data_IF_421974039264
#
_entry.id   IF_421974039264
#
_cell.length_a   1.000
_cell.length_b   1.000
_cell.length_c   1.000
_cell.angle_alpha   90.00
_cell.angle_beta   90.00
_cell.angle_gamma   90.00
#
_symmetry.space_group_name_H-M   'P 1'
#
loop_
_entity.id
_entity.type
_entity.pdbx_description
1 polymer ?
#
# COMPACT_ATOMS: atom_id res chain seq x y z
N UNK A 1 6.25 -70.01 -19.37
CA UNK A 1 5.36 -69.58 -18.87
C UNK A 1 5.95 -68.55 -17.77
N UNK A 2 6.86 -69.19 -16.44
CA UNK A 2 7.32 -68.84 -15.42
C UNK A 2 8.51 -68.11 -15.44
N UNK A 3 9.27 -68.04 -16.52
CA UNK A 3 10.05 -66.77 -17.09
C UNK A 3 9.61 -65.38 -17.44
N UNK A 4 8.94 -65.81 -17.77
CA UNK A 4 8.03 -64.47 -18.24
C UNK A 4 7.49 -63.26 -17.41
N UNK A 5 6.65 -64.25 -16.48
CA UNK A 5 6.15 -63.65 -15.32
C UNK A 5 7.35 -62.89 -14.33
N UNK A 6 7.95 -63.75 -14.07
CA UNK A 6 9.09 -63.02 -13.48
C UNK A 6 9.60 -61.78 -14.33
N UNK A 7 10.08 -62.04 -15.17
CA UNK A 7 10.96 -60.94 -16.45
C UNK A 7 9.68 -59.66 -16.19
N UNK A 8 8.43 -59.65 -16.20
CA UNK A 8 7.61 -58.71 -16.13
C UNK A 8 7.47 -58.11 -14.86
N UNK A 9 7.30 -59.09 -13.98
CA UNK A 9 7.66 -58.52 -12.66
C UNK A 9 9.05 -57.74 -11.91
N UNK A 10 10.17 -58.13 -12.82
CA UNK A 10 11.58 -57.43 -12.51
C UNK A 10 11.03 -56.08 -13.48
N UNK A 11 10.75 -55.99 -14.42
CA UNK A 11 10.73 -54.93 -15.08
C UNK A 11 9.47 -53.72 -14.26
N UNK A 12 8.74 -54.13 -14.01
CA UNK A 12 7.46 -53.33 -13.28
C UNK A 12 8.25 -52.85 -11.90
N UNK A 13 8.61 -53.73 -11.01
CA UNK A 13 10.00 -53.18 -10.06
C UNK A 13 10.99 -51.74 -10.48
N UNK A 14 11.61 -52.24 -11.59
CA UNK A 14 11.94 -51.31 -11.91
C UNK A 14 12.17 -49.84 -12.66
N UNK A 15 10.97 -50.12 -13.24
CA UNK A 15 10.49 -48.84 -13.45
C UNK A 15 9.22 -48.13 -12.30
N UNK A 16 8.59 -48.85 -11.53
CA UNK A 16 8.14 -48.16 -10.09
C UNK A 16 9.36 -47.49 -9.06
N UNK A 17 10.50 -48.27 -9.23
CA UNK A 17 12.03 -47.91 -8.82
C UNK A 17 12.78 -46.52 -9.02
N UNK A 18 12.66 -46.66 -10.74
CA UNK A 18 12.75 -45.16 -11.55
C UNK A 18 12.12 -43.90 -10.91
N UNK A 19 10.38 -44.01 -11.08
CA UNK A 19 9.37 -43.30 -10.66
C UNK A 19 9.57 -42.54 -9.27
N UNK A 20 9.81 -43.67 -8.64
CA UNK A 20 10.09 -42.86 -7.22
C UNK A 20 11.99 -42.43 -6.78
N UNK A 21 12.45 -42.87 -7.59
CA UNK A 21 13.79 -42.08 -7.65
C UNK A 21 13.38 -40.34 -8.46
N UNK A 22 12.73 -40.21 -9.55
CA UNK A 22 12.24 -39.39 -10.20
C UNK A 22 11.33 -38.24 -9.39
N UNK A 23 10.36 -38.61 -9.23
CA UNK A 23 9.99 -38.06 -7.66
C UNK A 23 10.84 -37.50 -6.18
N UNK A 24 11.65 -38.13 -6.15
CA UNK A 24 12.23 -38.09 -5.13
C UNK A 24 13.68 -36.85 -5.18
N UNK A 25 13.75 -36.61 -6.60
CA UNK A 25 14.90 -36.02 -6.67
C UNK A 25 13.79 -34.77 -7.27
N UNK A 26 12.90 -34.51 -7.79
CA UNK A 26 11.53 -33.15 -8.10
C UNK A 26 10.75 -32.77 -6.86
N UNK A 27 10.92 -33.88 -5.67
CA UNK A 27 10.55 -33.04 -4.38
C UNK A 27 11.61 -32.83 -3.24
N UNK A 28 13.02 -33.38 -3.24
CA UNK A 28 14.10 -32.83 -2.40
C UNK A 28 14.91 -31.99 -3.44
N UNK A 29 14.95 -31.72 -4.45
CA UNK A 29 16.06 -30.61 -5.10
C UNK A 29 15.76 -29.66 -6.13
N UNK A 30 14.41 -30.07 -7.11
CA UNK A 30 14.07 -29.16 -7.59
C UNK A 30 12.53 -28.32 -6.99
N UNK A 31 12.07 -28.57 -6.51
CA UNK A 31 10.85 -28.00 -5.91
C UNK A 31 12.11 -26.95 -4.93
N UNK A 32 12.57 -27.18 -3.96
CA UNK A 32 13.19 -25.94 -3.73
C UNK A 32 14.00 -24.64 -3.66
N UNK A 33 14.71 -25.33 -4.93
CA UNK A 33 15.33 -24.20 -5.89
C UNK A 33 14.21 -23.28 -6.49
N UNK A 34 13.12 -23.96 -6.94
CA UNK A 34 12.00 -22.94 -7.87
C UNK A 34 11.31 -22.20 -6.77
N UNK A 35 11.11 -22.77 -5.25
CA UNK A 35 10.59 -21.57 -4.35
C UNK A 35 11.35 -20.81 -4.10
N UNK A 36 12.87 -20.96 -3.85
CA UNK A 36 13.58 -20.22 -3.17
C UNK A 36 13.82 -18.59 -4.18
N UNK A 37 14.33 -19.60 -5.75
CA UNK A 37 14.46 -18.26 -6.68
C UNK A 37 13.00 -17.82 -6.66
N UNK A 38 11.63 -17.97 -6.71
CA UNK A 38 10.49 -17.28 -6.50
C UNK A 38 10.51 -16.04 -5.23
N UNK A 39 10.97 -17.16 -3.95
CA UNK A 39 10.74 -16.05 -3.15
C UNK A 39 11.84 -14.56 -3.18
N UNK A 40 13.18 -14.87 -3.61
CA UNK A 40 13.83 -14.37 -3.88
C UNK A 40 13.81 -13.11 -4.44
N UNK A 41 13.18 -13.30 -5.62
CA UNK A 41 12.39 -12.38 -6.67
C UNK A 41 11.20 -11.99 -6.22
N UNK A 42 10.07 -12.10 -5.58
CA UNK A 42 9.29 -11.44 -4.90
C UNK A 42 9.89 -10.62 -3.51
N UNK A 43 11.06 -10.86 -3.14
CA UNK A 43 11.65 -9.78 -2.07
C UNK A 43 11.95 -8.83 -2.81
N UNK A 44 12.72 -9.05 -3.70
CA UNK A 44 12.73 -7.88 -4.63
C UNK A 44 12.18 -7.22 -5.30
N UNK A 45 10.94 -7.36 -6.14
CA UNK A 45 9.87 -7.10 -6.03
C UNK A 45 9.24 -6.38 -5.20
N UNK A 46 8.49 -6.67 -3.72
CA UNK A 46 8.35 -6.32 -2.83
C UNK A 46 9.05 -5.03 -2.27
N UNK A 47 10.41 -5.34 -2.39
CA UNK A 47 11.32 -4.11 -1.95
C UNK A 47 11.30 -2.98 -3.25
N UNK A 48 11.13 -3.18 -3.99
CA UNK A 48 11.17 -2.13 -5.42
C UNK A 48 9.86 -1.69 -5.25
N UNK A 49 8.99 -1.73 -4.81
CA UNK A 49 7.19 -1.34 -4.93
C UNK A 49 7.66 -0.60 -3.43
N UNK A 50 7.84 -1.49 -2.21
CA UNK A 50 8.02 -0.63 -0.77
C UNK A 50 8.71 0.86 -0.82
N UNK A 51 9.99 0.58 -1.88
CA UNK A 51 10.90 1.51 -1.89
C UNK A 51 10.60 2.83 -2.54
N UNK A 52 9.93 2.27 -3.67
CA UNK A 52 9.80 3.65 -4.87
C UNK A 52 8.17 4.49 -4.12
N UNK A 53 7.30 3.59 -3.20
CA UNK A 53 6.15 4.06 -2.85
C UNK A 53 6.84 5.23 -1.23
N UNK A 54 8.17 4.78 -0.63
CA UNK A 54 8.22 5.03 0.36
C UNK A 54 8.97 6.64 -0.10
N UNK A 55 9.94 6.82 -1.24
CA UNK A 55 10.18 7.52 -1.76
C UNK A 55 9.55 8.72 -2.34
N UNK A 56 8.18 8.44 -2.88
CA UNK A 56 6.69 9.35 -2.89
C UNK A 56 6.60 9.78 -1.96
N UNK A 57 6.00 8.68 -1.07
CA UNK A 57 5.65 9.99 0.26
C UNK A 57 6.99 10.49 1.22
N UNK A 58 7.97 10.34 1.19
CA UNK A 58 8.98 10.80 1.40
C UNK A 58 8.81 12.64 0.88
N UNK A 59 8.57 12.34 -0.31
CA UNK A 59 8.63 13.95 -0.79
C UNK A 59 7.66 14.26 -1.28
N UNK A 60 6.41 14.08 -0.86
CA UNK A 60 5.50 15.03 -0.40
C UNK A 60 5.32 15.04 1.04
N UNK A 61 6.13 14.66 2.25
CA UNK A 61 6.10 14.39 3.19
C UNK A 61 6.89 16.27 3.89
N UNK A 62 7.88 16.32 2.91
CA UNK A 62 8.60 16.80 2.23
C UNK A 62 8.37 18.64 2.19
N UNK A 63 6.88 18.38 0.80
CA UNK A 63 6.16 19.26 0.40
C UNK A 63 5.40 19.84 1.46
N UNK A 64 4.40 18.83 2.38
CA UNK A 64 3.84 19.36 3.54
C UNK A 64 4.25 19.86 4.17
N UNK A 65 5.88 19.66 4.75
CA UNK A 65 6.65 20.90 5.70
C UNK A 65 6.91 21.85 5.08
N UNK A 66 6.97 21.97 4.06
CA UNK A 66 7.62 23.12 3.07
C UNK A 66 6.23 24.42 3.41
N UNK A 67 4.90 23.47 2.99
CA UNK A 67 3.87 24.18 3.14
C UNK A 67 3.48 24.97 4.50
N UNK A 68 3.72 23.79 5.20
CA UNK A 68 4.00 24.55 6.61
C UNK A 68 4.45 25.74 7.23
N UNK A 69 5.81 25.47 6.97
CA UNK A 69 6.93 26.16 6.86
C UNK A 69 6.57 28.24 6.39
N UNK A 70 5.79 27.50 5.12
CA UNK A 70 5.53 28.79 4.47
C UNK A 70 4.39 29.89 5.14
N UNK A 71 3.17 28.78 5.39
CA UNK A 71 2.23 29.15 6.24
C UNK A 71 2.27 29.65 7.69
N UNK A 72 4.00 29.61 7.97
CA UNK A 72 3.76 30.33 9.35
C UNK A 72 4.35 31.98 9.16
N UNK A 73 5.00 32.12 7.72
CA UNK A 73 5.69 33.17 7.71
C UNK A 73 4.37 33.74 6.75
N UNK A 74 3.81 33.52 5.79
CA UNK A 74 2.58 34.86 5.22
C UNK A 74 1.45 35.41 5.95
N UNK A 75 2.01 36.75 5.83
CA UNK A 75 0.51 37.75 5.93
C UNK A 75 -1.10 36.94 6.33
N UNK A 76 -1.54 37.21 7.40
CA UNK A 76 -2.77 36.31 7.43
C UNK A 76 -4.24 37.46 6.40
N UNK A 77 -3.76 36.88 5.18
CA UNK A 77 -4.50 37.65 4.47
C UNK A 77 -4.78 36.08 3.02
N UNK A 78 -5.91 35.69 3.20
CA UNK A 78 -6.26 34.40 2.76
C UNK A 78 -6.37 35.08 1.23
N UNK A 79 -6.20 35.87 0.13
CA UNK A 79 -5.62 35.98 -0.82
C UNK A 79 -3.87 35.82 -0.64
N UNK A 80 -3.67 35.82 0.14
CA UNK A 80 -1.79 35.49 0.18
C UNK A 80 -1.63 34.27 0.12
N UNK A 81 -2.47 33.32 0.91
CA UNK A 81 -2.18 32.23 1.18
C UNK A 81 -2.59 31.32 -0.24
N UNK A 82 -3.93 31.74 -0.88
CA UNK A 82 -4.28 31.30 -2.28
C UNK A 82 -2.86 31.59 -3.28
N UNK A 83 -2.34 32.54 -3.15
CA UNK A 83 -1.54 32.70 -4.01
C UNK A 83 -0.38 31.82 -4.10
N UNK A 84 0.16 32.02 -2.75
CA UNK A 84 1.86 31.19 -2.55
C UNK A 84 1.35 29.76 -2.34
N UNK A 85 0.43 28.95 -1.78
CA UNK A 85 0.02 27.60 -1.40
C UNK A 85 -0.59 27.01 -2.53
N UNK A 86 -1.10 27.17 -3.21
CA UNK A 86 -1.34 26.45 -4.27
C UNK A 86 -0.75 25.99 -5.46
N UNK A 87 0.62 26.88 -5.80
CA UNK A 87 1.87 26.67 -6.85
C UNK A 87 2.30 25.27 -6.07
N UNK A 88 2.33 25.49 -4.66
CA UNK A 88 3.48 24.06 -4.09
C UNK A 88 2.59 22.80 -4.00
N UNK A 89 1.28 23.15 -3.38
CA UNK A 89 0.51 21.48 -3.94
C UNK A 89 0.78 21.41 -5.67
N UNK A 90 0.21 22.35 -6.32
CA UNK A 90 0.14 21.80 -7.68
C UNK A 90 1.60 21.17 -8.24
N UNK A 91 2.63 21.49 -7.82
CA UNK A 91 3.96 20.84 -7.96
C UNK A 91 4.40 19.54 -7.97
N UNK A 92 3.17 18.98 -6.59
CA UNK A 92 2.99 17.56 -6.18
C UNK A 92 3.36 16.26 -7.55
N UNK A 93 3.71 15.82 -7.39
CA UNK A 93 3.07 14.57 -8.23
C UNK A 93 2.74 13.38 -7.39
N UNK A 94 0.94 12.59 -7.94
CA UNK A 94 0.42 12.38 -7.36
C UNK A 94 -0.41 12.72 -6.10
N UNK A 95 0.02 13.69 -5.96
CA UNK A 95 -1.73 14.49 -5.09
C UNK A 95 -3.05 14.68 -5.40
N UNK A 96 -3.83 14.29 -4.68
CA UNK A 96 -4.90 14.42 -5.30
C UNK A 96 -5.71 15.47 -4.48
N UNK A 97 -5.19 16.37 -2.97
CA UNK A 97 -5.14 17.50 -3.00
C UNK A 97 -4.45 18.47 -1.08
N UNK A 98 -4.72 18.94 -0.81
CA UNK A 98 -3.60 19.78 0.18
C UNK A 98 -4.29 20.84 0.54
N UNK A 99 -4.12 21.27 2.14
CA UNK A 99 -4.64 22.53 2.26
C UNK A 99 -4.43 22.81 3.79
N UNK A 100 -4.62 24.67 4.15
CA UNK A 100 -4.08 24.71 5.56
C UNK A 100 -5.12 24.60 6.22
N UNK A 101 -5.16 24.31 7.34
CA UNK A 101 -6.47 23.78 8.53
C UNK A 101 -6.17 24.85 9.79
N UNK A 102 -6.44 26.57 10.05
CA UNK A 102 -6.09 27.28 10.85
C UNK A 102 -7.03 26.71 12.07
N UNK A 103 -6.43 27.12 13.48
CA UNK A 103 -7.38 27.27 14.40
C UNK A 103 -8.72 27.55 14.53
N UNK A 104 -9.62 27.73 15.23
CA UNK A 104 -10.71 28.92 14.67
C UNK A 104 -10.12 30.24 15.28
N UNK A 105 -10.76 31.31 14.72
CA UNK A 105 -10.42 32.72 14.84
C UNK A 105 -8.91 33.22 14.62
N UNK A 106 -8.15 31.95 13.81
CA UNK A 106 -6.90 32.37 13.27
C UNK A 106 -6.38 32.83 11.80
N UNK A 107 -7.71 32.72 10.87
CA UNK A 107 -7.47 32.93 10.04
C UNK A 107 -8.02 33.77 9.60
N UNK A 108 -9.47 33.73 9.72
CA UNK A 108 -10.83 34.96 9.78
C UNK A 108 -11.20 35.12 11.28
N UNK A 109 -11.40 36.62 11.87
CA UNK A 109 -12.29 37.06 12.85
C UNK A 109 -13.49 36.31 13.11
N UNK A 110 -13.80 35.44 13.93
CA UNK A 110 -15.21 35.26 14.47
C UNK A 110 -15.58 33.78 13.54
N UNK A 111 -14.67 33.16 12.90
CA UNK A 111 -14.76 32.14 12.08
C UNK A 111 -14.54 30.48 12.77
N UNK A 112 -15.07 29.95 12.79
CA UNK A 112 -14.95 28.39 13.52
C UNK A 112 -14.41 27.69 12.37
N UNK A 113 -14.59 28.10 11.19
CA UNK A 113 -13.95 27.02 9.68
C UNK A 113 -13.73 28.09 8.62
N UNK A 114 -12.05 28.42 8.71
CA UNK A 114 -11.49 28.99 7.57
C UNK A 114 -10.33 28.21 6.93
N UNK A 115 -10.37 26.91 6.58
CA UNK A 115 -9.90 25.77 5.65
C UNK A 115 -9.42 26.47 4.16
N UNK A 116 -8.23 26.39 3.89
CA UNK A 116 -7.98 26.69 2.10
C UNK A 116 -7.87 25.19 2.00
N UNK A 117 -8.77 24.92 0.56
CA UNK A 117 -8.10 23.15 0.61
C UNK A 117 -8.37 22.73 -1.02
N UNK A 118 -7.38 22.62 -1.63
CA UNK A 118 -7.10 22.38 -3.17
C UNK A 118 -7.50 21.40 -3.36
N UNK A 119 -8.47 20.96 -4.18
CA UNK A 119 -8.82 19.46 -4.79
C UNK A 119 -8.34 18.99 -6.21
N UNK A 120 -7.66 18.67 -6.19
CA UNK A 120 -7.66 18.10 -7.88
C UNK A 120 -8.68 17.69 -9.07
N UNK A 121 -8.85 18.50 -9.59
CA UNK A 121 -10.29 18.08 -10.55
C UNK A 121 -9.48 16.98 -11.92
N UNK A 122 -10.74 16.74 -12.60
CA UNK A 122 -10.34 15.68 -13.59
C UNK A 122 -9.34 16.43 -14.73
N UNK A 123 -9.45 17.46 -14.91
CA UNK A 123 -8.39 18.09 -15.72
C UNK A 123 -6.77 18.14 -15.63
N UNK A 124 -6.79 18.00 -14.05
CA UNK A 124 -5.36 17.61 -13.84
C UNK A 124 -4.74 19.17 -12.56
N UNK A 125 -6.10 20.67 -12.95
CA UNK A 125 -5.89 21.77 -12.24
C UNK A 125 -6.79 20.80 -10.58
N UNK A 126 -5.62 22.09 -10.03
CA UNK A 126 -6.63 22.26 -8.34
C UNK A 126 -7.41 23.44 -8.63
N UNK A 127 -8.02 23.48 -7.52
CA UNK A 127 -9.58 24.51 -7.29
C UNK A 127 -9.61 24.18 -6.07
N UNK A 128 -9.93 25.85 -5.15
CA UNK A 128 -10.23 25.81 -4.14
C UNK A 128 -11.50 25.67 -4.21
N UNK A 129 -11.85 24.53 -2.86
CA UNK A 129 -12.90 24.06 -2.42
C UNK A 129 -13.48 24.91 -0.96
N UNK A 130 -14.57 25.45 -0.59
CA UNK A 130 -15.49 25.55 0.54
C UNK A 130 -16.20 24.42 1.26
N UNK A 131 -16.09 23.54 0.67
CA UNK A 131 -17.27 22.61 1.35
C UNK A 131 -17.15 22.32 2.71
N UNK A 132 -15.42 21.68 3.44
CA UNK A 132 -15.03 22.38 4.68
C UNK A 132 -15.80 23.60 5.43
N UNK A 133 -16.38 24.66 5.15
CA UNK A 133 -16.39 25.47 5.91
C UNK A 133 -17.63 26.01 5.84
N UNK A 134 -18.54 24.97 5.28
CA UNK A 134 -20.20 25.17 5.41
C UNK A 134 -20.55 24.73 6.66
N UNK A 135 -22.01 25.65 6.86
CA UNK A 135 -22.12 25.08 8.22
C UNK A 135 -22.38 24.08 9.00
N UNK A 136 -23.01 22.79 7.47
CA UNK A 136 -22.99 21.71 7.74
C UNK A 136 -22.48 20.44 7.98
N UNK A 137 -20.77 21.14 7.29
CA UNK A 137 -19.81 20.29 7.40
C UNK A 137 -19.07 19.76 9.08
N UNK A 138 -18.79 18.66 9.18
CA UNK A 138 -17.92 18.79 10.36
C UNK A 138 -16.85 19.40 10.88
N UNK A 139 -17.02 20.20 12.04
CA UNK A 139 -15.71 20.66 12.43
C UNK A 139 -14.05 19.52 11.86
N UNK A 140 -13.40 19.91 11.27
CA UNK A 140 -11.97 19.43 10.53
C UNK A 140 -11.09 19.02 11.83
N UNK A 141 -11.14 19.80 12.57
CA UNK A 141 -10.07 19.99 14.24
C UNK A 141 -10.80 18.32 14.88
N UNK A 142 -12.11 17.82 14.41
CA UNK A 142 -12.11 16.28 15.30
C UNK A 142 -11.68 15.31 14.47
N UNK A 143 -11.04 15.66 13.35
CA UNK A 143 -10.57 14.60 12.49
C UNK A 143 -9.32 13.90 12.95
N UNK A 144 -9.04 12.40 12.58
CA UNK A 144 -7.87 11.82 13.66
C UNK A 144 -6.87 12.46 12.77
N UNK A 145 -6.78 12.66 11.67
CA UNK A 145 -5.27 13.53 10.81
C UNK A 145 -4.71 14.29 11.73
N UNK A 146 -5.71 15.49 11.63
CA UNK A 146 -5.61 17.07 12.48
C UNK A 146 -4.88 16.74 13.71
N UNK A 147 -5.79 15.85 14.52
CA UNK A 147 -5.84 15.72 16.15
C UNK A 147 -4.20 14.94 16.17
N UNK A 148 -4.01 14.18 15.14
CA UNK A 148 -2.68 13.77 15.10
C UNK A 148 -1.15 14.24 15.03
N UNK A 149 -1.78 15.43 14.19
CA UNK A 149 -0.91 16.74 13.91
C UNK A 149 -0.45 17.50 14.93
N UNK A 150 -1.20 17.51 16.04
CA UNK A 150 -1.26 18.78 17.07
C UNK A 150 -0.49 17.79 18.28
N UNK A 151 -0.40 16.22 18.55
CA UNK A 151 0.55 16.13 19.04
C UNK A 151 1.89 15.42 18.45
N UNK A 152 2.32 15.69 17.38
CA UNK A 152 3.65 15.11 16.51
C UNK A 152 4.58 15.96 17.11
N UNK A 153 5.88 16.10 16.81
CA UNK A 153 6.76 17.55 16.87
C UNK A 153 6.58 18.43 15.45
N UNK A 154 7.65 19.49 15.76
CA UNK A 154 7.59 20.30 14.78
C UNK A 154 8.33 19.58 13.97
N UNK A 155 7.34 19.83 12.55
CA UNK A 155 8.05 19.24 11.43
C UNK A 155 8.22 18.07 11.00
N UNK A 156 7.40 17.07 11.89
CA UNK A 156 6.76 16.01 11.73
C UNK A 156 5.62 15.85 10.94
N UNK A 157 5.51 15.45 9.90
CA UNK A 157 4.73 14.74 9.21
C UNK A 157 4.22 13.25 9.68
N UNK A 158 2.25 13.66 10.33
CA UNK A 158 2.18 12.31 10.30
C UNK A 158 0.91 11.77 9.07
N UNK A 159 1.36 10.45 9.24
CA UNK A 159 0.75 10.07 8.08
C UNK A 159 -0.97 9.32 8.68
N UNK A 160 -2.09 9.78 8.17
CA UNK A 160 -3.26 9.03 8.21
C UNK A 160 -3.40 7.48 7.77
N UNK A 161 -3.90 6.79 8.25
CA UNK A 161 -4.77 5.51 7.70
C UNK A 161 -5.33 5.94 6.14
N UNK A 162 -5.19 4.84 5.65
CA UNK A 162 -5.65 5.01 3.74
C UNK A 162 -7.38 5.35 4.20
N UNK A 163 -7.91 6.27 3.56
CA UNK A 163 -9.02 6.23 3.62
C UNK A 163 -10.11 6.87 2.05
N UNK A 164 -11.29 6.78 2.22
CA UNK A 164 -11.93 7.54 0.89
C UNK A 164 -12.72 9.30 1.58
N UNK A 165 -12.11 10.03 1.08
CA UNK A 165 -12.36 11.70 1.26
C UNK A 165 -13.70 11.61 1.28
N UNK A 166 -14.57 12.42 1.91
CA UNK A 166 -15.86 12.70 1.67
C UNK A 166 -16.53 13.79 1.06
N UNK A 167 -15.72 14.38 1.00
CA UNK A 167 -15.71 15.74 -0.23
C UNK A 167 -15.28 15.40 -1.98
N UNK A 168 -14.51 14.59 -1.98
CA UNK A 168 -13.61 14.12 -3.07
C UNK A 168 -13.74 12.73 -3.85
N UNK A 169 -14.07 12.63 -2.79
CA UNK A 169 -14.92 10.46 -3.11
C UNK A 169 -13.28 10.09 -3.64
N UNK A 170 -12.26 10.64 -3.05
CA UNK A 170 -10.54 10.05 -3.78
C UNK A 170 -9.96 9.22 -2.53
N UNK A 171 -9.70 7.65 -2.78
CA UNK A 171 -9.10 7.04 -1.89
C UNK A 171 -7.60 7.49 -1.75
N UNK A 172 -7.35 8.12 -0.54
CA UNK A 172 -5.84 8.63 -0.07
C UNK A 172 -5.50 8.35 0.81
N UNK A 173 -3.76 8.86 0.99
CA UNK A 173 -3.58 9.19 2.55
C UNK A 173 -2.88 10.39 2.85
N UNK A 174 -3.35 11.08 4.30
CA UNK A 174 -3.15 12.07 4.21
C UNK A 174 -1.69 12.87 4.87
N UNK A 175 -0.54 13.37 4.58
CA UNK A 175 0.50 13.73 5.37
C UNK A 175 -0.06 15.16 6.03
N UNK A 176 0.03 14.98 7.63
CA UNK A 176 -0.27 16.27 8.09
C UNK A 176 0.40 16.86 9.00
N UNK A 177 1.53 18.31 8.70
CA UNK A 177 2.51 18.79 9.76
C UNK A 177 1.80 20.29 10.55
N UNK A 178 1.99 20.42 11.43
CA UNK A 178 1.60 21.23 12.42
C UNK A 178 2.18 22.44 12.00
N UNK A 179 1.59 24.11 11.83
CA UNK A 179 1.72 25.14 11.72
C UNK A 179 1.84 25.74 13.24
N UNK A 180 3.00 26.19 13.72
CA UNK A 180 3.42 26.90 14.48
C UNK A 180 3.99 28.64 14.03
N UNK A 181 2.79 29.51 14.73
CA UNK A 181 3.60 30.71 14.44
C UNK A 181 3.54 31.82 15.71
N UNK A 182 4.34 32.33 16.20
CA UNK A 182 4.62 33.12 17.63
C UNK A 182 5.04 31.75 18.21
N UNK A 183 5.35 30.95 18.23
CA UNK A 183 5.71 29.39 19.21
C UNK A 183 3.96 29.56 19.50
N UNK A 184 3.18 29.11 19.58
CA UNK A 184 1.87 28.73 19.32
C UNK A 184 1.46 27.73 17.95
N UNK A 185 0.38 26.60 18.85
CA UNK A 185 -0.03 25.98 17.57
C UNK A 185 -1.10 27.24 17.02
N UNK A 186 -0.99 27.28 15.82
CA UNK A 186 -2.05 28.04 14.41
C UNK A 186 -2.43 26.92 13.81
N UNK A 187 -2.31 25.91 13.49
CA UNK A 187 -3.09 25.41 12.27
C UNK A 187 -2.19 24.07 12.00
N UNK A 188 -3.19 23.29 11.20
CA UNK A 188 -2.06 22.01 9.92
C UNK A 188 -1.95 22.36 8.61
N UNK A 189 -0.70 22.02 8.06
CA UNK A 189 -0.91 21.90 6.52
C UNK A 189 -0.78 20.58 6.08
N UNK A 190 -1.69 20.50 5.14
CA UNK A 190 -1.52 18.95 4.59
C UNK A 190 -1.67 18.54 2.93
N UNK A 191 -1.14 17.48 2.41
CA UNK A 191 -1.11 17.08 1.22
C UNK A 191 -1.96 15.46 1.60
N UNK A 192 -2.84 15.32 0.55
CA UNK A 192 -3.08 14.29 0.09
C UNK A 192 -2.35 13.26 -0.78
N UNK A 193 -1.93 12.34 -0.89
CA UNK A 193 -1.55 11.29 -1.89
C UNK A 193 -2.69 10.35 -2.16
N UNK A 194 -2.78 10.57 -3.33
CA UNK A 194 -3.81 9.64 -4.22
C UNK A 194 -3.19 8.31 -4.61
N UNK A 195 -4.61 7.05 -3.92
CA UNK A 195 -3.73 5.82 -3.94
C UNK A 195 -4.68 5.13 -4.94
N UNK A 196 -5.07 5.49 -5.47
CA UNK A 196 -5.77 5.35 -7.21
C UNK A 196 -4.92 4.90 -8.16
N UNK A 197 -3.73 5.95 -8.27
CA UNK A 197 -3.09 5.82 -8.83
C UNK A 197 -1.85 4.62 -8.40
N UNK A 198 -1.73 4.62 -7.50
CA UNK A 198 -0.87 3.44 -7.01
C UNK A 198 -1.33 2.19 -6.91
N UNK A 199 -2.44 1.95 -6.93
CA UNK A 199 -3.40 0.64 -7.11
C UNK A 199 -3.52 0.28 -8.29
N UNK A 200 -3.65 0.74 -8.98
CA UNK A 200 -3.73 0.95 -10.89
C UNK A 200 -2.04 0.58 -11.51
N UNK A 201 -1.26 0.76 -10.88
CA UNK A 201 0.09 0.61 -11.10
C UNK A 201 0.29 -0.75 -10.43
N UNK A 202 0.13 -1.31 -9.09
CA UNK A 202 -0.07 -2.77 -8.77
C UNK A 202 -0.81 -3.52 -9.11
N UNK A 203 -2.22 -3.42 -9.75
CA UNK A 203 -3.04 -4.37 -10.22
C UNK A 203 -2.52 -4.66 -12.05
N UNK A 204 -1.49 -3.48 -12.63
CA UNK A 204 -1.31 -3.90 -13.71
C UNK A 204 -0.12 -4.68 -13.50
N UNK A 205 0.78 -4.39 -12.80
CA UNK A 205 1.65 -5.47 -12.51
C UNK A 205 1.24 -6.73 -12.34
N UNK A 206 0.20 -6.72 -11.53
CA UNK A 206 -0.19 -8.10 -10.75
C UNK A 206 -1.00 -9.07 -12.20
N UNK A 207 -1.21 -8.33 -12.93
CA UNK A 207 -2.15 -8.72 -14.44
C UNK A 207 -1.07 -9.34 -15.38
N UNK A 208 -0.35 -8.80 -15.08
CA UNK A 208 1.34 -8.63 -16.02
C UNK A 208 2.25 -10.02 -15.59
N UNK A 209 2.41 -10.20 -14.10
CA UNK A 209 3.25 -11.27 -13.50
C UNK A 209 2.38 -12.44 -13.18
N UNK A 210 0.95 -12.67 -12.66
CA UNK A 210 0.25 -13.34 -12.15
C UNK A 210 0.82 -13.58 -11.04
N UNK A 211 1.13 -12.53 -10.13
CA UNK A 211 1.61 -12.47 -8.87
C UNK A 211 0.52 -11.51 -8.14
N UNK A 212 0.73 -11.25 -6.77
CA UNK A 212 -0.56 -10.66 -6.18
C UNK A 212 0.17 -9.44 -5.05
N UNK A 213 0.68 -8.45 -5.66
CA UNK A 213 1.21 -6.71 -4.81
C UNK A 213 0.23 -6.32 -3.80
N UNK A 214 1.11 -5.92 -3.39
CA UNK A 214 -0.17 -5.23 -1.86
C UNK A 214 0.65 -4.12 -1.11
N UNK A 215 0.00 -3.43 -0.42
CA UNK A 215 0.61 -2.19 0.38
C UNK A 215 -0.14 -2.14 1.40
N UNK A 216 0.24 -1.94 2.61
CA UNK A 216 -0.24 -1.93 3.77
C UNK A 216 0.28 -0.88 4.41
N UNK A 217 -0.94 -0.07 4.86
CA UNK A 217 -0.76 1.41 5.77
C UNK A 217 0.16 1.12 7.12
N UNK A 218 0.25 2.09 8.00
CA UNK A 218 0.80 1.65 8.99
C UNK A 218 -0.02 1.88 10.07
N UNK A 219 -1.38 1.67 9.92
CA UNK A 219 -2.60 0.68 11.08
C UNK A 219 -3.06 -0.29 10.49
N UNK A 220 -2.44 -1.20 9.62
CA UNK A 220 -2.04 -2.36 8.67
C UNK A 220 -3.82 -2.25 7.69
N UNK A 221 -3.76 -0.92 7.17
CA UNK A 221 -4.80 -1.24 6.37
C UNK A 221 -4.33 -1.56 4.41
N UNK A 222 -5.40 -2.00 4.07
CA UNK A 222 -4.48 -2.53 2.73
C UNK A 222 -4.68 -1.24 1.39
N UNK A 223 -3.99 -0.67 1.20
CA UNK A 223 -3.87 0.22 0.24
C UNK A 223 -3.95 -0.02 -0.80
N UNK A 224 -3.66 -1.02 -1.46
CA UNK A 224 -4.35 -2.02 -2.50
C UNK A 224 -4.25 -3.03 -2.46
N UNK A 225 -5.69 -3.92 -2.68
CA UNK A 225 -5.62 -5.49 -2.57
C UNK A 225 -5.51 -5.98 -4.13
N UNK A 226 -4.81 -6.93 -4.39
CA UNK A 226 -4.60 -7.97 -5.80
C UNK A 226 -5.67 -8.34 -5.60
N UNK A 227 -6.41 -8.73 -7.54
CA UNK A 227 -7.38 -9.62 -7.99
C UNK A 227 -7.36 -11.17 -7.37
N UNK A 228 -7.08 -10.93 -6.54
CA UNK A 228 -7.14 -12.46 -5.47
C UNK A 228 -8.61 -12.73 -5.63
N UNK A 229 -9.32 -11.85 -5.12
CA UNK A 229 -10.97 -11.65 -5.22
C UNK A 229 -11.39 -10.78 -6.17
N UNK A 230 -12.83 -11.08 -6.61
CA UNK A 230 -13.52 -10.44 -7.36
C UNK A 230 -13.86 -9.45 -6.70
N UNK A 231 -14.12 -9.15 -5.59
CA UNK A 231 -14.44 -8.49 -4.48
C UNK A 231 -13.59 -7.06 -3.94
N UNK A 232 -13.58 -6.13 -3.99
CA UNK A 232 -13.02 -5.03 -3.53
C UNK A 232 -12.99 -4.81 -1.78
N UNK A 233 -11.43 -5.00 -1.66
CA UNK A 233 -11.34 -5.23 -0.30
C UNK A 233 -10.04 -3.91 0.07
N UNK A 234 -9.65 -3.28 -0.78
CA UNK A 234 -8.88 -2.13 -1.01
C UNK A 234 -9.70 -1.19 0.37
N UNK A 235 -8.58 -0.47 1.31
CA UNK A 235 -8.74 0.55 2.27
C UNK A 235 -9.76 -0.22 3.40
N UNK A 236 -9.86 -1.47 3.87
CA UNK A 236 -9.98 -2.26 4.61
C UNK A 236 -8.75 -2.96 5.29
N UNK A 237 -8.89 -2.53 7.00
CA UNK A 237 -8.19 -3.55 8.28
C UNK A 237 -8.40 -4.80 7.77
N UNK A 238 -6.80 -5.30 7.96
CA UNK A 238 -6.71 -6.84 8.32
C UNK A 238 -8.17 -7.60 9.01
N UNK A 239 -8.40 -7.11 10.27
CA UNK A 239 -9.38 -7.55 10.40
C UNK A 239 -10.68 -7.77 9.63
N UNK A 240 -11.54 -6.57 8.88
CA UNK A 240 -12.18 -6.52 8.05
C UNK A 240 -12.44 -7.52 7.09
N UNK A 241 -11.40 -7.10 6.66
CA UNK A 241 -10.95 -8.66 5.01
C UNK A 241 -10.90 -10.09 6.02
N UNK A 242 -10.53 -10.27 6.98
CA UNK A 242 -10.60 -11.55 7.47
C UNK A 242 -11.91 -11.61 7.89
N UNK A 243 -13.35 -11.14 8.08
CA UNK A 243 -14.98 -11.05 9.00
C UNK A 243 -15.31 -11.11 7.59
N UNK A 244 -14.61 -10.61 6.08
CA UNK A 244 -15.54 -10.38 4.64
C UNK A 244 -15.00 -11.55 4.03
N UNK A 245 -14.29 -12.25 4.20
CA UNK A 245 -13.93 -13.09 3.35
C UNK A 245 -13.22 -14.71 4.44
N UNK A 246 -13.73 -15.48 5.55
CA UNK A 246 -12.35 -16.25 6.06
C UNK A 246 -11.66 -17.21 5.67
N UNK A 247 -11.83 -17.38 4.15
CA UNK A 247 -10.35 -18.17 3.66
C UNK A 247 -9.23 -17.41 3.34
N UNK A 248 -9.52 -15.73 3.72
CA UNK A 248 -8.33 -15.03 3.73
C UNK A 248 -7.52 -15.32 5.44
N UNK A 249 -8.23 -15.79 6.48
CA UNK A 249 -7.87 -16.01 7.81
C UNK A 249 -6.46 -16.07 7.77
N UNK A 250 -5.60 -17.28 6.98
CA UNK A 250 -4.12 -17.60 7.08
C UNK A 250 -3.34 -16.40 6.84
N UNK A 251 -4.10 -15.63 5.85
CA UNK A 251 -2.54 -14.30 5.53
C UNK A 251 -3.15 -13.32 6.49
N UNK A 252 -4.27 -13.38 6.62
CA UNK A 252 -4.52 -11.91 7.86
C UNK A 252 -3.55 -12.32 9.41
N UNK A 253 -3.75 -13.28 9.38
CA UNK A 253 -2.78 -14.20 10.78
C UNK A 253 -0.98 -14.07 10.53
N UNK A 254 -0.75 -14.22 9.29
CA UNK A 254 0.55 -14.02 8.78
C UNK A 254 0.92 -12.23 8.71
N UNK A 255 0.40 -11.53 8.26
CA UNK A 255 0.44 -10.16 8.14
C UNK A 255 0.22 -9.24 9.68
N UNK A 256 -0.48 -9.88 10.45
CA UNK A 256 -0.65 -9.49 12.17
C UNK A 256 0.36 -9.68 12.63
N UNK A 257 1.25 -10.62 12.26
CA UNK A 257 2.94 -11.32 12.65
C UNK A 257 3.53 -10.06 12.17
N UNK A 258 3.90 -9.21 12.36
CA UNK A 258 4.67 -7.95 11.77
C UNK A 258 6.35 -8.55 11.63
N UNK A 259 6.59 -9.58 12.17
CA UNK A 259 8.07 -10.30 12.15
C UNK A 259 7.96 -10.71 10.28
N UNK A 260 6.55 -11.21 10.29
CA UNK A 260 6.93 -12.74 9.17
C UNK A 260 6.89 -12.04 7.77
N UNK A 261 8.10 -12.30 7.43
CA UNK A 261 9.00 -12.06 6.07
C UNK A 261 8.27 -12.86 4.85
N UNK A 262 8.15 -14.66 5.25
CA UNK A 262 7.70 -14.89 4.45
C UNK A 262 6.39 -15.95 5.02
N UNK A 263 5.39 -16.81 4.74
CA UNK A 263 4.75 -17.42 5.05
C UNK A 263 4.03 -18.27 3.80
N UNK A 264 3.61 -19.49 3.87
CA UNK A 264 3.16 -20.60 2.91
C UNK A 264 1.44 -20.76 3.19
N UNK A 265 0.91 -21.21 2.33
CA UNK A 265 -0.72 -21.36 2.38
C UNK A 265 -0.85 -22.42 1.32
N UNK A 266 -1.24 -23.68 2.12
CA UNK A 266 -1.61 -24.77 1.53
C UNK A 266 -2.45 -24.70 0.70
N UNK A 267 -3.79 -23.96 1.00
CA UNK A 267 -5.18 -23.53 0.15
C UNK A 267 -5.78 -22.10 0.69
N UNK A 268 -6.73 -21.99 0.07
CA UNK A 268 -7.57 -20.86 0.50
C UNK A 268 -7.31 -19.43 0.32
N UNK A 269 -6.22 -18.87 0.02
CA UNK A 269 -5.79 -17.30 -0.08
C UNK A 269 -5.88 -17.18 -1.41
N UNK A 270 -4.93 -18.43 -2.62
CA UNK A 270 -5.03 -17.93 -3.63
C UNK A 270 -6.45 -19.40 -4.15
N UNK A 271 -7.41 -19.15 -4.67
CA UNK A 271 -8.20 -20.29 -5.07
C UNK A 271 -7.35 -21.36 -5.62
N UNK A 272 -7.75 -22.66 -5.04
CA UNK A 272 -7.55 -24.11 -5.62
C UNK A 272 -5.71 -23.97 -6.23
N UNK A 273 -5.13 -22.86 -5.44
CA UNK A 273 -3.71 -22.91 -5.57
C UNK A 273 -3.40 -22.73 -4.29
N UNK A 274 -1.54 -23.38 -3.89
CA UNK A 274 -1.25 -23.02 -2.52
C UNK A 274 -0.27 -21.16 -3.30
N UNK A 275 -0.10 -21.18 -2.34
CA UNK A 275 0.94 -19.78 -2.22
C UNK A 275 2.27 -19.24 -1.24
N UNK A 276 2.58 -18.82 -1.77
CA UNK A 276 3.64 -17.95 -0.59
C UNK A 276 3.24 -16.45 -0.84
N UNK A 277 3.63 -16.05 0.75
CA UNK A 277 3.53 -14.23 1.18
C UNK A 277 5.09 -14.11 0.84
N UNK A 278 5.32 -12.89 0.47
CA UNK A 278 6.84 -12.24 0.56
C UNK A 278 6.21 -11.21 1.11
N UNK A 279 6.79 -10.51 2.39
CA UNK A 279 6.29 -8.80 2.68
C UNK A 279 8.06 -7.90 2.75
N UNK A 280 7.78 -7.02 2.63
CA UNK A 280 9.17 -5.88 3.11
C UNK A 280 8.67 -4.82 3.87
N UNK A 281 9.32 -4.77 4.40
CA UNK A 281 9.10 -3.48 5.84
C UNK A 281 9.84 -2.23 5.40
N UNK A 282 8.80 -0.96 5.64
CA UNK A 282 9.27 0.29 5.00
C UNK A 282 9.26 0.99 6.83
N UNK A 283 10.60 1.13 7.78
CA UNK A 283 10.82 1.60 8.44
C UNK A 283 10.39 2.79 9.19
N UNK A 284 11.05 3.56 8.40
CA UNK A 284 10.32 5.40 8.63
C UNK A 284 8.98 5.20 8.28
N UNK A 285 8.18 4.63 7.48
CA UNK A 285 6.94 5.35 7.75
C UNK A 285 5.76 4.34 8.15
N UNK A 286 6.47 3.70 8.65
CA UNK A 286 6.03 1.64 9.06
C UNK A 286 5.23 0.78 8.34
N UNK A 287 4.82 1.30 6.69
CA UNK A 287 4.43 0.54 6.33
C UNK A 287 4.83 -0.72 5.94
N UNK A 288 3.87 -1.52 4.84
CA UNK A 288 4.55 -2.75 4.53
C UNK A 288 4.39 -3.00 3.12
N UNK A 289 5.18 -3.55 2.19
CA UNK A 289 4.27 -4.33 1.07
C UNK A 289 4.91 -5.16 1.03
N UNK A 290 4.15 -6.23 0.08
CA UNK A 290 4.04 -7.37 -0.57
C UNK A 290 3.96 -8.11 -1.24
N UNK A 291 3.95 -9.24 -1.84
CA UNK A 291 3.61 -10.27 -2.88
C UNK A 291 3.09 -11.75 -2.47
N UNK A 292 2.04 -11.73 -3.10
CA UNK A 292 1.24 -13.39 -2.68
C UNK A 292 2.02 -13.96 -4.67
N UNK A 293 2.52 -15.27 -4.04
CA UNK A 293 2.65 -15.83 -5.53
C UNK A 293 2.14 -17.22 -5.34
N UNK A 294 1.73 -17.32 -6.73
CA UNK A 294 0.46 -18.85 -6.28
C UNK A 294 1.65 -19.50 -7.10
N UNK A 295 1.39 -20.81 -6.33
CA UNK A 295 2.51 -22.20 -7.01
C UNK A 295 2.49 -22.48 -8.37
N UNK A 296 1.32 -21.76 -9.17
CA UNK A 296 1.71 -22.31 -10.39
C UNK A 296 2.41 -20.95 -11.22
N UNK A 297 2.49 -20.14 -10.58
CA UNK A 297 3.42 -19.30 -11.54
C UNK A 297 4.82 -19.31 -10.75
N UNK A 298 4.64 -19.92 -10.07
CA UNK A 298 6.40 -19.88 -9.38
C UNK A 298 6.77 -20.98 -9.68
N UNK A 299 6.26 -22.08 -10.36
CA UNK A 299 6.70 -23.27 -11.28
C UNK A 299 7.21 -22.69 -12.81
N UNK A 300 6.08 -21.76 -13.09
CA UNK A 300 6.46 -21.50 -14.61
C UNK A 300 7.62 -20.65 -15.37
N UNK A 301 8.90 -20.17 -13.94
CA UNK A 301 9.67 -19.51 -14.09
C UNK A 301 10.85 -20.03 -14.44
N UNK A 302 10.43 -21.66 -14.23
CA UNK A 302 11.74 -22.60 -14.47
C UNK A 302 11.70 -23.70 -15.81
N UNK A 303 10.52 -22.97 -16.44
CA UNK A 303 10.45 -23.82 -18.05
C UNK A 303 11.37 -23.17 -18.85
N UNK A 304 11.78 -21.70 -18.42
CA UNK A 304 12.32 -21.24 -19.63
C UNK A 304 13.53 -21.35 -19.12
N UNK A 305 14.23 -22.18 -17.77
CA UNK A 305 15.51 -22.37 -17.69
C UNK A 305 15.89 -23.84 -18.58
N UNK A 306 14.95 -25.02 -18.22
CA UNK A 306 15.02 -26.06 -19.01
C UNK A 306 14.70 -26.05 -21.00
N UNK A 307 14.26 -25.53 -21.51
CA UNK A 307 14.94 -24.77 -22.84
C UNK A 307 15.53 -24.41 -23.25
N UNK A 308 16.73 -24.16 -22.29
CA UNK A 308 18.24 -23.43 -22.25
C UNK A 308 19.41 -24.63 -22.06
N UNK A 309 18.85 -26.03 -21.53
CA UNK A 309 19.41 -27.51 -21.42
C UNK A 309 18.97 -28.09 -22.38
N UNK A 310 18.03 -28.44 -23.31
CA UNK A 310 18.06 -29.35 -24.28
C UNK A 310 17.36 -28.48 -26.00
#
# INVERSE_FOLDING_TARGET
>A
MLIQKKMYLGSFLLLLFALIILSGIMQLVVTPIIKNDAISSAKLQAKVIGESLAKDLAKSATLTQSLAVVAETLPLQQAAFIENIAPLIASGKGIAGGGIWPEPNKMLPSAEKASLFWAKTGNGQYKLLDDYNQPDSSAYQQESWYKNAIKANRGECVWSEAYVDTVSNVPMVTCSVKIIRDNQFWGVATLDVDLASIESSLLAENNATGTYNFILDSAEQLVSIPSIRNTNLAMMSLTQVASKDSSLKPLVSALQNGNTTVAEFASGVVKNDQSILVTYSLAAQNWRSGVIIPAAIAKKTVNTLTYYLY
#
